data_IF_867007444206
#
_entry.id   IF_867007444206
#
_cell.length_a   1.000
_cell.length_b   1.000
_cell.length_c   1.000
_cell.angle_alpha   90.00
_cell.angle_beta   90.00
_cell.angle_gamma   90.00
#
_symmetry.space_group_name_H-M   'P 1'
#
loop_
_entity.id
_entity.type
_entity.pdbx_description
1 polymer ?
#
# COMPACT_ATOMS: atom_id res chain seq x y z
N UNK A 1 -3.93 1.83 -6.25
CA UNK A 1 -3.68 3.14 -6.53
C UNK A 1 -5.46 3.80 -6.10
N UNK A 2 -4.75 5.24 -5.54
CA UNK A 2 -6.21 6.07 -5.49
C UNK A 2 -7.07 6.83 -6.94
N UNK A 3 -8.23 6.16 -6.07
CA UNK A 3 -9.59 6.55 -7.26
C UNK A 3 -9.36 8.21 -8.02
N UNK A 4 -8.62 8.90 -7.55
CA UNK A 4 -8.03 10.50 -7.78
C UNK A 4 -6.80 9.85 -9.19
N UNK A 5 -6.44 8.69 -9.72
CA UNK A 5 -5.72 8.47 -10.75
C UNK A 5 -6.36 7.98 -11.82
N UNK A 6 -6.36 8.60 -12.98
CA UNK A 6 -6.62 8.29 -13.92
C UNK A 6 -6.28 6.71 -14.63
N UNK A 7 -7.09 5.91 -14.60
CA UNK A 7 -6.34 4.27 -15.09
C UNK A 7 -6.53 4.47 -16.36
N UNK A 8 -7.19 5.20 -16.99
CA UNK A 8 -7.61 4.90 -18.44
C UNK A 8 -6.49 5.20 -19.45
N UNK A 9 -5.20 6.05 -18.56
CA UNK A 9 -4.29 6.35 -19.47
C UNK A 9 -2.88 5.94 -18.54
N UNK A 10 -2.48 5.02 -17.71
CA UNK A 10 -1.07 5.02 -16.81
C UNK A 10 -0.31 4.60 -18.35
N UNK A 11 1.03 5.33 -17.54
CA UNK A 11 2.76 5.02 -18.52
C UNK A 11 3.06 3.81 -17.65
N UNK A 12 2.91 2.40 -17.66
CA UNK A 12 3.55 2.11 -16.73
C UNK A 12 5.25 1.66 -17.08
N UNK A 13 6.13 1.61 -16.32
CA UNK A 13 7.58 1.18 -17.06
C UNK A 13 7.96 -0.15 -16.57
N UNK A 14 8.18 -0.51 -17.15
CA UNK A 14 8.49 -1.99 -17.44
C UNK A 14 9.88 -2.74 -17.72
N UNK A 15 10.52 -3.26 -17.15
CA UNK A 15 12.15 -3.58 -17.17
C UNK A 15 12.00 -5.07 -17.54
N UNK A 16 11.95 -5.60 -18.90
CA UNK A 16 12.58 -6.96 -19.26
C UNK A 16 14.62 -7.36 -19.37
N UNK A 17 14.45 -8.77 -19.47
CA UNK A 17 15.20 -9.44 -19.61
C UNK A 17 16.05 -8.71 -20.96
N UNK A 18 17.70 -8.53 -20.95
CA UNK A 18 18.09 -8.40 -22.08
C UNK A 18 17.90 -9.11 -23.16
N UNK A 19 17.57 -8.36 -24.91
CA UNK A 19 17.36 -9.04 -25.96
C UNK A 19 15.45 -9.72 -25.76
N UNK A 20 14.84 -9.22 -24.33
CA UNK A 20 13.37 -9.76 -24.43
C UNK A 20 12.58 -8.11 -25.04
N UNK A 21 11.84 -8.41 -25.64
CA UNK A 21 10.53 -7.21 -25.85
C UNK A 21 9.03 -7.89 -24.92
N UNK A 22 8.37 -6.37 -24.92
CA UNK A 22 7.66 -6.39 -24.24
C UNK A 22 6.20 -6.04 -24.88
N UNK A 23 4.99 -6.22 -24.90
CA UNK A 23 3.85 -6.13 -25.39
C UNK A 23 2.63 -5.66 -24.51
N UNK A 24 1.62 -4.55 -24.46
CA UNK A 24 1.63 -3.42 -24.61
C UNK A 24 3.51 -2.94 -24.35
N UNK A 25 4.13 -2.04 -25.14
CA UNK A 25 5.33 -1.50 -24.85
C UNK A 25 5.72 -0.62 -23.65
N UNK A 26 6.83 -1.13 -22.76
CA UNK A 26 6.72 0.08 -21.82
C UNK A 26 6.85 1.42 -21.89
N UNK A 27 6.43 2.37 -21.02
CA UNK A 27 6.64 3.91 -21.28
C UNK A 27 5.10 4.59 -22.47
N UNK A 28 4.47 2.93 -22.85
CA UNK A 28 3.50 3.68 -23.62
C UNK A 28 1.95 4.06 -22.65
N UNK A 29 0.75 4.71 -23.08
CA UNK A 29 -0.27 4.77 -22.11
C UNK A 29 -1.23 3.60 -22.10
N UNK A 30 -1.61 2.76 -21.63
CA UNK A 30 -2.22 2.04 -21.05
C UNK A 30 -3.80 2.09 -20.56
N UNK A 31 -5.28 1.98 -20.95
CA UNK A 31 -6.02 1.43 -20.26
C UNK A 31 -5.95 0.35 -18.99
N UNK A 32 -6.32 0.16 -18.03
CA UNK A 32 -6.20 -0.34 -16.81
C UNK A 32 -7.40 -0.77 -16.30
N UNK A 33 -8.85 -0.20 -16.48
CA UNK A 33 -10.20 -0.32 -16.41
C UNK A 33 -10.36 -1.97 -16.45
N UNK A 34 -9.60 -2.65 -17.14
CA UNK A 34 -10.12 -3.47 -17.45
C UNK A 34 -8.32 -4.50 -16.98
N UNK A 35 -8.05 -5.86 -16.63
CA UNK A 35 -7.02 -6.73 -16.89
C UNK A 35 -6.29 -6.73 -18.06
N UNK A 36 -4.91 -6.18 -18.24
CA UNK A 36 -4.14 -6.09 -19.50
C UNK A 36 -3.27 -7.21 -19.52
N UNK A 37 -3.19 -7.68 -20.48
CA UNK A 37 -2.22 -8.93 -20.49
C UNK A 37 -0.63 -8.20 -21.43
N UNK A 38 0.08 -8.53 -20.49
CA UNK A 38 1.71 -8.45 -21.11
C UNK A 38 2.19 -9.43 -21.83
N UNK A 39 2.68 -9.56 -23.23
CA UNK A 39 3.40 -10.67 -23.58
C UNK A 39 5.12 -10.19 -23.83
N UNK A 40 5.75 -10.96 -22.88
CA UNK A 40 7.22 -10.40 -22.70
C UNK A 40 7.77 -11.83 -24.34
N UNK A 41 8.38 -11.61 -25.14
CA UNK A 41 9.26 -12.36 -25.82
C UNK A 41 10.57 -12.29 -25.65
N UNK A 42 11.20 -13.55 -26.00
CA UNK A 42 12.53 -13.63 -25.88
C UNK A 42 13.13 -14.40 -26.95
N UNK A 43 13.83 -14.39 -28.11
CA UNK A 43 14.00 -14.78 -29.14
C UNK A 43 12.75 -15.99 -29.60
N UNK A 44 12.25 -16.73 -29.45
CA UNK A 44 11.24 -18.12 -29.65
C UNK A 44 10.29 -18.13 -28.36
N UNK A 45 10.58 -17.98 -26.76
CA UNK A 45 10.31 -17.84 -25.81
C UNK A 45 9.02 -16.62 -25.62
N UNK A 46 7.91 -16.84 -25.09
CA UNK A 46 7.01 -16.43 -25.04
C UNK A 46 6.12 -16.68 -23.83
N UNK A 47 5.91 -15.71 -22.79
CA UNK A 47 5.19 -15.73 -21.57
C UNK A 47 4.42 -14.64 -21.22
N UNK A 48 2.86 -14.91 -20.65
CA UNK A 48 2.01 -13.74 -20.96
C UNK A 48 1.91 -13.65 -19.33
N UNK A 49 1.36 -12.50 -18.82
CA UNK A 49 1.27 -11.98 -17.67
C UNK A 49 0.19 -11.10 -17.40
N UNK A 50 -0.94 -11.41 -16.86
CA UNK A 50 -2.35 -10.18 -16.84
C UNK A 50 -1.80 -9.77 -15.39
N UNK A 51 -2.05 -8.40 -15.56
CA UNK A 51 -1.97 -7.00 -15.00
C UNK A 51 -3.41 -6.83 -14.34
N UNK A 52 -3.46 -6.80 -12.99
CA UNK A 52 -4.80 -5.93 -12.55
C UNK A 52 -4.40 -4.88 -11.90
N UNK A 53 -5.09 -3.60 -12.07
CA UNK A 53 -4.82 -2.27 -11.62
C UNK A 53 -5.89 -1.83 -10.66
N UNK A 54 -6.23 -2.24 -9.09
CA UNK A 54 -7.14 -2.11 -8.32
C UNK A 54 -7.19 -0.81 -7.93
N UNK A 55 -8.12 0.30 -8.22
CA UNK A 55 -8.43 1.92 -7.33
C UNK A 55 -9.12 1.39 -5.92
N UNK A 56 -8.18 1.58 -5.44
CA UNK A 56 -8.56 2.33 -3.95
C UNK A 56 -9.34 3.53 -3.24
N UNK A 57 -10.27 3.47 -3.15
CA UNK A 57 -10.93 4.83 -2.76
C UNK A 57 -10.48 5.75 -1.44
N UNK A 58 -10.90 6.72 -1.42
CA UNK A 58 -10.43 7.37 0.07
C UNK A 58 -10.98 6.69 1.20
N UNK A 59 -9.95 5.79 2.34
CA UNK A 59 -10.56 5.44 3.06
C UNK A 59 -11.16 5.90 3.87
N UNK A 60 -11.98 5.62 4.99
CA UNK A 60 -12.78 5.71 5.90
C UNK A 60 -11.92 5.21 7.30
N UNK A 61 -11.38 4.47 7.18
CA UNK A 61 -10.53 3.50 8.12
C UNK A 61 -9.21 2.93 7.61
N UNK A 62 -7.87 2.98 8.35
CA UNK A 62 -6.73 2.60 8.43
C UNK A 62 -6.20 1.40 9.11
N UNK A 63 -5.89 0.49 8.89
CA UNK A 63 -5.31 -0.98 9.74
C UNK A 63 -3.66 -0.64 8.87
N UNK A 64 -2.93 0.37 10.30
CA UNK A 64 -1.58 0.66 9.74
C UNK A 64 -0.59 -0.21 10.53
N UNK A 65 0.38 -0.54 9.79
CA UNK A 65 1.63 -1.61 10.70
C UNK A 65 3.15 -1.38 10.33
N UNK A 66 4.22 -1.46 10.58
CA UNK A 66 5.37 -0.90 10.48
C UNK A 66 5.79 -2.51 9.16
N UNK A 67 5.01 -3.40 8.72
CA UNK A 67 5.03 -4.39 8.24
C UNK A 67 4.75 -3.81 6.63
N UNK A 68 5.58 -4.12 5.29
CA UNK A 68 5.23 -3.64 4.62
C UNK A 68 4.16 -4.44 3.52
N UNK A 69 3.80 -5.28 4.27
CA UNK A 69 2.16 -6.39 3.47
C UNK A 69 1.62 -7.24 4.87
N UNK A 70 0.38 -7.54 4.56
CA UNK A 70 -0.50 -8.21 5.27
C UNK A 70 0.41 -9.31 5.39
N UNK A 71 0.68 -9.63 4.65
CA UNK A 71 1.38 -11.23 4.72
C UNK A 71 2.41 -11.65 5.86
N UNK A 72 3.41 -10.44 6.15
CA UNK A 72 4.87 -10.35 7.13
C UNK A 72 3.63 -9.95 8.41
N UNK A 73 2.30 -9.69 8.61
CA UNK A 73 1.65 -9.29 10.17
C UNK A 73 2.27 -10.43 10.99
N UNK A 74 2.50 -10.01 12.13
CA UNK A 74 2.54 -11.89 13.08
C UNK A 74 0.85 -11.93 13.42
N UNK A 75 1.03 -12.82 13.85
CA UNK A 75 -1.03 -13.57 13.91
C UNK A 75 -1.84 -12.40 14.65
N UNK A 76 -1.26 -11.97 15.70
CA UNK A 76 -2.26 -11.15 16.48
C UNK A 76 -2.66 -9.93 15.56
N UNK A 77 -1.32 -8.99 14.39
CA UNK A 77 -1.92 -8.42 13.88
C UNK A 77 -2.66 -8.66 12.76
N UNK A 78 -2.58 -9.72 12.44
CA UNK A 78 -3.13 -10.20 11.21
C UNK A 78 -4.88 -10.47 11.24
N UNK A 79 -4.79 -11.21 12.27
CA UNK A 79 -6.62 -11.05 13.31
C UNK A 79 -7.16 -9.97 13.21
N UNK A 80 -6.34 -8.68 13.54
CA UNK A 80 -6.91 -7.69 13.82
C UNK A 80 -6.87 -6.98 12.61
N UNK A 81 -6.35 -6.65 11.66
CA UNK A 81 -6.59 -6.38 10.56
C UNK A 81 -8.03 -7.22 9.81
N UNK A 82 -7.30 -8.57 9.38
CA UNK A 82 -8.85 -8.96 8.54
C UNK A 82 -9.74 -8.78 9.24
N UNK A 83 -10.02 -8.46 10.76
CA UNK A 83 -11.22 -8.29 11.51
C UNK A 83 -11.67 -7.09 10.91
N UNK A 84 -10.84 -5.69 11.11
CA UNK A 84 -10.99 -4.74 10.64
C UNK A 84 -11.85 -4.40 9.01
N UNK A 85 -11.02 -5.55 8.36
CA UNK A 85 -11.26 -5.48 6.73
C UNK A 85 -12.27 -5.84 6.53
N UNK A 86 -12.84 -6.90 7.30
CA UNK A 86 -14.43 -7.67 7.16
C UNK A 86 -15.57 -6.99 7.87
N UNK A 87 -15.35 -6.34 9.43
CA UNK A 87 -16.30 -5.47 9.94
C UNK A 87 -16.03 -3.86 9.57
N UNK A 88 -15.74 -2.93 9.00
CA UNK A 88 -15.55 -1.46 8.73
C UNK A 88 -15.25 -1.67 7.01
N UNK A 89 -16.59 -0.87 6.73
CA UNK A 89 -16.75 -0.49 5.22
C UNK A 89 -15.87 0.56 4.96
N UNK A 90 -15.01 0.22 4.06
CA UNK A 90 -14.17 1.19 3.01
C UNK A 90 -12.78 1.54 4.21
N UNK A 91 -12.25 0.32 4.42
CA UNK A 91 -11.42 -0.06 5.22
C UNK A 91 -9.71 -0.24 4.71
N UNK A 92 -8.86 0.13 4.88
CA UNK A 92 -7.53 -0.69 4.25
C UNK A 92 -6.64 -1.16 4.83
N UNK A 93 -5.64 -1.72 4.51
CA UNK A 93 -4.52 -1.75 5.12
C UNK A 93 -3.46 -0.99 4.42
N UNK A 94 -2.45 -0.55 5.28
CA UNK A 94 -1.72 0.26 4.84
C UNK A 94 -0.07 0.52 5.96
N UNK A 95 1.00 0.35 5.46
CA UNK A 95 2.13 0.55 5.89
C UNK A 95 2.19 2.34 6.56
N UNK A 96 2.85 2.26 7.70
CA UNK A 96 3.20 3.55 7.58
C UNK A 96 4.66 3.82 6.50
N UNK A 97 5.24 2.79 6.03
CA UNK A 97 5.54 3.75 4.85
C UNK A 97 4.78 4.32 3.70
N UNK A 98 3.76 3.26 3.73
CA UNK A 98 3.02 4.24 2.50
C UNK A 98 2.05 5.20 3.17
N UNK A 99 2.22 5.64 4.06
CA UNK A 99 1.03 6.64 4.68
C UNK A 99 2.44 8.13 4.64
N UNK A 100 3.80 7.49 4.85
CA UNK A 100 4.83 8.53 4.68
C UNK A 100 5.21 9.01 3.80
N UNK A 101 4.65 8.08 2.65
CA UNK A 101 4.74 8.54 1.15
C UNK A 101 3.64 9.04 0.48
N UNK A 102 2.68 9.64 1.02
CA UNK A 102 1.26 9.74 0.82
C UNK A 102 0.86 8.90 -0.57
N UNK A 103 1.20 7.34 -0.31
CA UNK A 103 0.35 6.52 -1.16
C UNK A 103 -0.97 5.99 -0.48
N UNK A 104 -1.38 6.86 0.76
CA UNK A 104 -2.67 6.53 1.10
C UNK A 104 -3.30 8.16 1.09
N UNK A 105 -4.63 8.30 0.71
CA UNK A 105 -5.26 9.31 0.54
C UNK A 105 -6.49 9.27 1.93
N UNK A 106 -5.77 10.31 2.92
CA UNK A 106 -6.35 10.27 4.60
C UNK A 106 -7.27 10.96 4.67
N UNK A 107 -7.49 12.33 3.24
CA UNK A 107 -8.34 13.12 3.60
C UNK A 107 -10.03 12.39 4.04
N UNK A 108 -10.64 11.43 3.98
CA UNK A 108 -11.65 11.30 4.55
C UNK A 108 -11.50 10.07 5.48
N UNK A 109 -10.81 9.64 6.11
CA UNK A 109 -10.11 8.49 6.86
C UNK A 109 -10.30 9.10 8.15
N UNK A 110 -11.06 8.79 9.26
CA UNK A 110 -11.69 9.19 10.17
C UNK A 110 -10.96 8.16 11.78
N UNK A 111 -10.30 7.15 11.49
CA UNK A 111 -9.69 6.36 12.07
C UNK A 111 -8.56 5.71 11.29
N UNK A 112 -7.07 5.48 12.29
CA UNK A 112 -6.11 5.37 12.22
C UNK A 112 -6.47 3.98 13.12
N UNK A 113 -6.25 2.83 12.90
CA UNK A 113 -5.49 1.72 13.87
C UNK A 113 -4.41 1.00 13.91
N UNK A 114 -3.69 0.93 14.92
CA UNK A 114 -2.32 0.63 14.73
C UNK A 114 -2.16 -0.29 16.21
N UNK A 115 -2.22 -1.53 16.02
CA UNK A 115 -2.14 -2.62 16.67
C UNK A 115 -0.06 -3.02 16.70
N UNK A 116 0.06 -2.27 17.73
CA UNK A 116 1.33 -2.47 18.06
C UNK A 116 1.44 -3.61 19.23
N UNK A 117 1.78 -4.44 19.38
CA UNK A 117 2.11 -5.51 20.30
C UNK A 117 3.89 -6.05 20.48
N UNK A 118 4.46 -5.23 21.47
CA UNK A 118 6.20 -5.45 21.26
C UNK A 118 6.25 -5.70 22.84
N UNK A 119 6.98 -6.93 23.32
CA UNK A 119 7.19 -7.47 24.66
C UNK A 119 8.38 -6.35 25.51
N UNK A 120 7.46 -5.66 25.82
CA UNK A 120 8.22 -4.51 26.38
C UNK A 120 9.34 -4.22 27.52
N UNK A 121 10.56 -4.20 27.40
CA UNK A 121 11.33 -4.42 28.24
C UNK A 121 11.14 -2.64 28.78
N UNK A 122 11.72 -3.10 29.87
CA UNK A 122 11.60 -1.43 30.91
C UNK A 122 11.65 0.16 30.71
N UNK A 123 12.25 0.22 29.73
CA UNK A 123 12.54 1.52 29.57
C UNK A 123 11.87 2.16 28.10
N UNK A 124 10.28 1.96 28.02
CA UNK A 124 9.37 2.68 27.20
C UNK A 124 9.70 3.48 26.11
N UNK A 125 10.46 4.36 25.95
CA UNK A 125 10.55 5.56 25.11
C UNK A 125 11.27 5.59 24.28
N UNK A 126 12.45 5.55 24.16
CA UNK A 126 14.02 5.24 23.44
C UNK A 126 13.49 3.67 22.65
N UNK A 127 13.03 2.60 23.48
CA UNK A 127 12.82 1.38 22.69
C UNK A 127 11.55 1.21 21.60
N UNK A 128 10.82 2.80 21.65
CA UNK A 128 10.12 2.66 21.12
C UNK A 128 10.20 3.16 19.20
N UNK A 129 11.00 4.34 19.77
CA UNK A 129 11.97 4.73 18.92
C UNK A 129 12.45 4.19 17.94
N UNK A 130 13.18 3.36 17.91
CA UNK A 130 14.12 2.08 17.74
C UNK A 130 13.24 0.99 17.24
N UNK A 131 12.03 0.84 17.85
CA UNK A 131 11.27 -0.46 17.60
C UNK A 131 9.86 -0.13 16.33
N UNK A 132 10.00 1.37 16.23
CA UNK A 132 9.25 1.62 14.85
C UNK A 132 9.20 3.09 14.59
N UNK A 133 10.60 2.81 13.64
CA UNK A 133 11.33 4.04 12.65
C UNK A 133 10.51 4.47 11.61
N UNK A 134 9.82 3.67 11.22
CA UNK A 134 9.03 3.62 10.17
C UNK A 134 7.46 4.57 10.23
N UNK A 135 6.95 4.45 11.59
CA UNK A 135 5.84 5.46 12.17
C UNK A 135 6.75 6.51 12.55
N UNK A 136 7.84 6.77 13.01
CA UNK A 136 8.39 7.78 13.46
C UNK A 136 8.57 8.67 11.96
N UNK A 137 8.78 8.17 11.34
CA UNK A 137 8.96 8.84 10.20
C UNK A 137 7.80 9.09 9.38
N UNK A 138 6.55 8.32 9.60
CA UNK A 138 5.38 8.94 9.48
C UNK A 138 4.22 10.53 10.45
N UNK A 139 5.42 10.34 11.47
CA UNK A 139 4.94 11.58 12.48
C UNK A 139 4.22 12.57 11.68
N UNK A 140 4.81 13.26 10.90
CA UNK A 140 4.19 14.24 9.85
C UNK A 140 2.98 14.60 9.52
N UNK A 141 2.80 13.56 8.49
CA UNK A 141 1.81 13.02 8.17
C UNK A 141 0.51 12.78 8.78
N UNK A 142 1.09 12.01 10.15
CA UNK A 142 -0.09 11.12 11.04
C UNK A 142 -0.66 12.75 11.53
N UNK A 143 0.70 13.70 12.13
CA UNK A 143 0.00 14.80 12.88
C UNK A 143 -0.93 15.98 12.62
N UNK A 144 -0.75 15.66 11.12
CA UNK A 144 -1.68 16.66 10.11
C UNK A 144 -3.23 16.07 10.11
N UNK A 145 -2.88 14.74 10.02
CA UNK A 145 -3.75 14.08 9.92
C UNK A 145 -4.79 14.15 11.11
N UNK A 146 -4.18 14.55 12.67
CA UNK A 146 -5.22 14.12 13.61
C UNK A 146 -5.39 15.72 13.98
N UNK A 147 -4.51 16.92 13.34
CA UNK A 147 -5.32 18.04 13.24
C UNK A 147 -6.00 18.36 12.66
N UNK A 148 -6.32 17.76 11.72
CA UNK A 148 -7.60 17.72 10.81
C UNK A 148 -8.91 17.18 11.24
N UNK A 149 -8.76 16.68 12.44
CA UNK A 149 -9.78 16.15 13.12
C UNK A 149 -9.71 14.44 13.08
N UNK A 150 -8.76 13.43 12.67
CA UNK A 150 -8.99 11.88 12.64
C UNK A 150 -8.65 11.89 13.55
N UNK A 151 -8.91 10.44 14.25
CA UNK A 151 -8.73 9.59 15.37
C UNK A 151 -8.15 8.48 15.22
#
# INVERSE_FOLDING_TARGET
MPKTVDITKLIPSIKVSENATVAPVSGAPVDFTKPVAYTVTNNTATSTYIVTVNQIGKPTAVFASLALTMDELVPEEKAACEWMLANVDNSIYASFTDIKNGNVDLSECKVIWWHFHKDGGVDGKAKFEQAAPEAIAAQAVLRDYYKAGGS
#
